data_IF_608660867575
#
_entry.id   IF_608660867575
#
_cell.length_a   1.000
_cell.length_b   1.000
_cell.length_c   1.000
_cell.angle_alpha   90.00
_cell.angle_beta   90.00
_cell.angle_gamma   90.00
#
_symmetry.space_group_name_H-M   'P 1'
#
loop_
_entity.id
_entity.type
_entity.pdbx_description
1 polymer ?
#
# COMPACT_ATOMS: atom_id res chain seq x y z
N UNK A 1 -11.38 18.47 24.59
CA UNK A 1 -9.98 18.19 24.73
C UNK A 1 -9.65 16.85 24.49
N UNK A 2 -8.90 16.86 23.31
CA UNK A 2 -8.76 15.76 22.70
C UNK A 2 -7.51 14.66 22.96
N UNK A 3 -7.37 13.68 23.62
CA UNK A 3 -6.82 12.94 23.75
C UNK A 3 -5.89 12.55 22.55
N UNK A 4 -5.37 13.52 22.32
CA UNK A 4 -4.18 12.83 21.26
C UNK A 4 -3.24 11.03 22.24
N UNK A 5 -3.82 10.30 21.48
CA UNK A 5 -2.83 9.29 22.11
C UNK A 5 -1.16 9.09 21.38
N UNK A 6 -1.02 9.70 22.24
CA UNK A 6 0.93 10.07 22.36
C UNK A 6 1.24 8.22 21.94
N UNK A 7 1.29 7.78 20.58
CA UNK A 7 2.41 7.18 19.86
C UNK A 7 3.74 6.91 20.39
N UNK A 8 4.31 6.30 21.37
CA UNK A 8 5.61 7.14 21.54
C UNK A 8 6.61 6.99 20.34
N UNK A 9 7.31 7.79 19.74
CA UNK A 9 7.72 7.44 18.81
C UNK A 9 9.17 6.89 18.45
N UNK A 10 9.71 6.18 20.18
CA UNK A 10 10.57 5.35 20.45
C UNK A 10 10.79 3.77 20.38
N UNK A 11 9.65 3.40 19.90
CA UNK A 11 9.65 1.92 19.84
C UNK A 11 10.23 1.20 18.37
N UNK A 12 11.67 0.55 18.47
CA UNK A 12 12.33 -0.27 17.69
C UNK A 12 11.13 -1.05 16.61
N UNK A 13 11.41 -1.32 15.51
CA UNK A 13 10.47 -1.24 14.35
C UNK A 13 10.03 -2.55 14.39
N UNK A 14 10.28 -3.65 14.62
CA UNK A 14 10.00 -5.27 15.21
C UNK A 14 9.23 -4.97 16.47
N UNK A 15 8.88 -3.88 17.27
CA UNK A 15 7.94 -3.93 18.43
C UNK A 15 6.80 -3.79 18.10
N UNK A 16 7.08 -2.70 16.35
CA UNK A 16 5.31 -2.28 15.94
C UNK A 16 4.85 -3.03 15.37
N UNK A 17 6.02 -3.68 14.36
CA UNK A 17 5.17 -4.01 13.33
C UNK A 17 3.53 -5.27 13.71
N UNK A 18 4.01 -6.12 15.09
CA UNK A 18 2.58 -7.31 15.14
C UNK A 18 1.71 -6.06 15.75
N UNK A 19 1.85 -5.00 16.72
CA UNK A 19 0.43 -4.21 17.04
C UNK A 19 0.01 -3.80 15.69
N UNK A 20 0.85 -3.35 14.80
CA UNK A 20 0.13 -2.63 13.72
C UNK A 20 -1.06 -3.71 13.18
N UNK A 21 0.22 -4.83 12.78
CA UNK A 21 -0.92 -6.01 12.23
C UNK A 21 -1.42 -6.40 12.93
N UNK A 22 -2.18 -6.22 13.90
CA UNK A 22 -3.12 -6.49 14.74
C UNK A 22 -4.37 -5.19 14.80
N UNK A 23 -4.12 -4.01 15.26
CA UNK A 23 -5.01 -2.84 14.77
C UNK A 23 -5.31 -3.48 13.14
N UNK A 24 -4.47 -3.20 12.24
CA UNK A 24 -5.23 -3.25 11.26
C UNK A 24 -6.19 -4.56 10.73
N UNK A 25 -5.87 -5.66 11.46
CA UNK A 25 -7.03 -6.49 11.11
C UNK A 25 -8.12 -6.58 11.72
N UNK A 26 -8.29 -6.24 12.93
CA UNK A 26 -9.12 -5.88 14.08
C UNK A 26 -9.98 -4.75 13.05
N UNK A 27 -9.57 -3.92 12.56
CA UNK A 27 -10.27 -2.38 11.96
C UNK A 27 -10.63 -3.02 10.38
N UNK A 28 -10.13 -4.04 9.64
CA UNK A 28 -10.46 -5.11 8.54
C UNK A 28 -12.00 -5.45 9.14
N UNK A 29 -11.87 -6.55 10.02
CA UNK A 29 -13.33 -6.88 10.40
C UNK A 29 -14.11 -6.11 11.09
N UNK A 30 -13.74 -5.06 11.83
CA UNK A 30 -14.73 -3.96 11.73
C UNK A 30 -15.68 -3.54 10.64
N UNK A 31 -15.06 -3.15 9.77
CA UNK A 31 -15.10 -2.39 8.58
C UNK A 31 -15.98 -3.19 7.56
N UNK A 32 -16.03 -4.45 7.37
CA UNK A 32 -16.03 -5.50 6.53
C UNK A 32 -17.71 -5.70 7.37
N UNK A 33 -17.64 -5.91 8.57
CA UNK A 33 -19.43 -6.12 9.63
C UNK A 33 -19.99 -4.66 9.16
N UNK A 34 -19.65 -3.71 9.38
CA UNK A 34 -20.38 -2.42 9.02
C UNK A 34 -20.90 -2.35 7.81
N UNK A 35 -19.97 -2.65 6.60
CA UNK A 35 -19.86 -2.17 5.35
C UNK A 35 -21.45 -3.34 4.89
N UNK A 36 -20.99 -4.83 5.51
CA UNK A 36 -21.70 -5.67 5.11
C UNK A 36 -23.18 -5.01 5.31
N UNK A 37 -23.79 -4.45 6.51
CA UNK A 37 -24.68 -3.88 7.31
C UNK A 37 -25.26 -2.62 5.88
N UNK A 38 -24.73 -1.90 5.81
CA UNK A 38 -24.73 -0.55 5.17
C UNK A 38 -24.43 -0.55 3.75
N UNK A 39 -24.13 -1.05 3.21
CA UNK A 39 -23.34 -1.19 1.53
C UNK A 39 -22.15 -0.35 1.74
N UNK A 40 -21.37 0.78 2.76
CA UNK A 40 -20.71 1.57 2.34
C UNK A 40 -19.21 1.22 2.25
N UNK A 41 -18.57 1.17 1.29
CA UNK A 41 -16.81 1.43 1.63
C UNK A 41 -16.16 2.40 2.08
N UNK A 42 -16.92 3.40 2.76
CA UNK A 42 -15.65 4.47 3.05
C UNK A 42 -15.59 3.81 5.14
N UNK A 43 -16.20 2.50 5.23
CA UNK A 43 -15.47 2.03 6.28
C UNK A 43 -14.51 1.61 6.26
N UNK A 44 -13.97 1.51 5.83
CA UNK A 44 -12.30 0.91 5.17
C UNK A 44 -11.58 2.00 4.65
N UNK A 45 -11.99 2.94 4.05
CA UNK A 45 -11.40 4.45 4.20
C UNK A 45 -10.90 4.45 5.57
N UNK A 46 -12.12 4.81 6.21
CA UNK A 46 -11.85 5.34 7.34
C UNK A 46 -10.64 4.21 8.40
N UNK A 47 -11.07 3.33 8.35
CA UNK A 47 -9.91 1.79 9.39
C UNK A 47 -8.45 1.84 8.13
N UNK A 48 -8.42 3.18 7.24
CA UNK A 48 -7.03 2.91 6.67
C UNK A 48 -6.46 3.54 8.37
N UNK A 49 -6.37 4.65 8.69
CA UNK A 49 -6.61 5.37 9.53
C UNK A 49 -6.03 4.65 11.18
N UNK A 50 -6.16 3.69 11.17
CA UNK A 50 -6.10 1.86 12.32
C UNK A 50 -5.13 1.21 11.65
N UNK A 51 -4.81 1.41 10.86
CA UNK A 51 -3.62 0.57 10.44
C UNK A 51 -3.68 -0.38 9.37
N UNK A 52 -5.23 0.06 8.73
CA UNK A 52 -5.67 -1.13 7.78
C UNK A 52 -4.84 -0.70 6.35
N UNK A 53 -4.67 -1.73 5.49
CA UNK A 53 -3.73 -1.35 4.12
C UNK A 53 -4.15 -1.96 2.90
N UNK A 54 -4.02 -1.72 2.34
CA UNK A 54 -4.29 -2.55 0.33
C UNK A 54 -3.90 -4.00 0.57
N UNK A 55 -2.91 -4.07 0.93
CA UNK A 55 -1.62 -5.39 1.04
C UNK A 55 -2.53 -6.14 2.26
N UNK A 56 -3.25 -5.74 3.38
CA UNK A 56 -3.59 -6.58 3.86
C UNK A 56 -4.94 -6.98 3.58
N UNK A 57 -5.78 -6.27 2.87
CA UNK A 57 -6.84 -6.85 2.05
C UNK A 57 -6.61 -7.61 1.57
N UNK A 58 -5.59 -7.23 0.64
CA UNK A 58 -5.09 -8.17 -0.41
C UNK A 58 -4.76 -9.77 -0.14
N UNK A 59 -4.27 -9.66 0.66
CA UNK A 59 -3.29 -10.89 1.87
C UNK A 59 -4.81 -11.73 2.23
N UNK A 60 -5.54 -11.10 2.91
CA UNK A 60 -7.01 -11.59 3.47
C UNK A 60 -7.50 -12.73 2.14
N UNK A 61 -7.87 -11.47 1.06
CA UNK A 61 -8.29 -12.05 0.58
C UNK A 61 -8.34 -13.82 -0.57
N UNK A 62 -6.52 -13.54 -0.45
CA UNK A 62 -5.76 -14.33 -1.61
C UNK A 62 -5.50 -15.62 -0.43
N UNK A 63 -5.64 -15.53 0.90
CA UNK A 63 -6.05 -16.75 1.68
C UNK A 63 -6.87 -17.30 1.90
N UNK A 64 -8.18 -16.85 1.87
CA UNK A 64 -9.83 -17.36 1.08
C UNK A 64 -9.69 -17.73 -0.40
N UNK A 65 -8.87 -17.33 -1.05
CA UNK A 65 -8.82 -17.52 -2.98
C UNK A 65 -8.16 -19.33 -2.50
N UNK A 66 -7.37 -19.13 -1.98
CA UNK A 66 -6.44 -20.48 -1.46
C UNK A 66 -7.21 -21.34 -1.26
N UNK A 67 -8.09 -21.25 0.17
CA UNK A 67 -8.48 -23.04 0.80
C UNK A 67 -9.43 -22.45 1.05
N UNK A 68 -10.67 -21.61 -0.07
CA UNK A 68 -11.81 -21.39 0.16
C UNK A 68 -12.80 -21.68 1.38
N UNK A 69 -12.35 -21.36 3.16
CA UNK A 69 -12.67 -21.49 3.74
C UNK A 69 -14.12 -20.61 3.82
N UNK A 70 -15.24 -21.34 4.95
CA UNK A 70 -16.17 -20.41 5.60
C UNK A 70 -15.90 -18.93 6.37
N UNK A 71 -14.94 -19.20 6.90
CA UNK A 71 -14.08 -18.10 7.72
C UNK A 71 -12.65 -18.46 8.24
N UNK A 72 -12.14 -17.42 7.64
CA UNK A 72 -10.21 -17.21 8.52
C UNK A 72 -10.15 -16.66 9.98
N UNK A 73 -9.32 -17.43 10.79
CA UNK A 73 -9.28 -17.15 12.04
C UNK A 73 -7.87 -17.19 12.69
N UNK A 74 -7.90 -15.75 12.41
CA UNK A 74 -6.37 -15.49 12.76
C UNK A 74 -6.03 -15.05 14.64
N UNK A 75 -4.85 -16.12 15.51
CA UNK A 75 -4.66 -15.73 16.51
C UNK A 75 -3.72 -14.93 16.24
N UNK A 76 -3.27 -14.06 17.24
CA UNK A 76 -1.71 -13.17 17.70
C UNK A 76 -1.58 -13.51 19.40
N UNK A 77 -0.63 -14.05 19.41
CA UNK A 77 0.07 -13.87 20.64
C UNK A 77 1.28 -13.42 20.98
N UNK A 78 2.05 -12.76 22.01
CA UNK A 78 2.85 -12.11 22.33
C UNK A 78 3.86 -13.23 23.35
N UNK A 79 5.09 -13.16 23.10
CA UNK A 79 5.95 -13.83 24.17
C UNK A 79 6.26 -13.02 25.43
N UNK A 80 6.11 -14.00 26.51
CA UNK A 80 5.87 -13.50 28.05
C UNK A 80 6.72 -13.30 28.59
N UNK A 81 7.78 -12.60 27.97
CA UNK A 81 9.08 -11.77 28.00
C UNK A 81 8.87 -10.52 27.71
N UNK A 82 7.81 -10.00 27.03
CA UNK A 82 7.83 -8.62 27.28
C UNK A 82 6.60 -8.45 28.16
N UNK A 83 7.28 -7.28 28.95
CA UNK A 83 6.75 -6.39 29.89
C UNK A 83 5.10 -6.00 29.80
N UNK A 84 4.85 -5.38 28.63
CA UNK A 84 3.35 -5.20 28.34
C UNK A 84 2.81 -7.03 27.97
N UNK A 85 2.00 -7.41 28.96
CA UNK A 85 1.43 -8.74 28.65
C UNK A 85 0.36 -8.25 27.90
N UNK A 86 0.02 -7.98 26.60
CA UNK A 86 -1.17 -8.08 25.97
C UNK A 86 -1.94 -9.50 25.53
N UNK A 87 -3.00 -9.02 25.75
CA UNK A 87 -4.08 -10.55 25.46
C UNK A 87 -4.00 -11.24 24.29
N UNK A 88 -4.30 -12.80 24.03
CA UNK A 88 -4.17 -12.97 22.85
C UNK A 88 -5.87 -12.44 22.57
N UNK A 89 -5.26 -11.85 21.27
CA UNK A 89 -5.97 -11.55 20.26
C UNK A 89 -6.55 -12.42 18.98
N UNK A 90 -7.86 -12.96 18.71
CA UNK A 90 -7.99 -13.82 17.60
C UNK A 90 -9.43 -12.78 17.04
N UNK A 91 -9.04 -12.95 15.80
CA UNK A 91 -9.97 -11.86 15.08
C UNK A 91 -10.30 -13.11 13.66
N UNK A 92 -11.69 -12.96 13.63
CA UNK A 92 -12.42 -13.95 12.74
C UNK A 92 -13.45 -13.43 11.39
N UNK A 93 -12.85 -13.67 10.30
CA UNK A 93 -13.11 -12.79 9.17
C UNK A 93 -14.09 -14.05 8.37
N UNK A 94 -15.64 -13.78 8.04
CA UNK A 94 -16.18 -14.35 7.71
C UNK A 94 -15.88 -14.60 6.17
N UNK A 95 -16.40 -15.27 5.22
CA UNK A 95 -16.03 -15.36 3.59
C UNK A 95 -17.25 -14.61 3.17
N UNK A 96 -18.32 -14.49 3.63
CA UNK A 96 -18.87 -13.56 3.51
C UNK A 96 -18.80 -11.93 3.27
N UNK A 97 -17.67 -11.59 3.89
CA UNK A 97 -17.32 -10.12 3.87
C UNK A 97 -16.09 -10.34 2.19
N UNK A 98 -15.67 -11.30 2.12
CA UNK A 98 -14.80 -11.23 0.60
C UNK A 98 -14.79 -10.49 -0.18
N UNK A 99 -16.38 -10.19 -1.19
CA UNK A 99 -16.31 -9.41 -1.61
C UNK A 99 -16.03 -7.64 -1.63
N UNK A 100 -16.61 -7.41 -0.58
CA UNK A 100 -16.59 -6.32 0.08
C UNK A 100 -15.03 -6.00 0.35
N UNK A 101 -14.50 -6.60 0.90
CA UNK A 101 -13.13 -6.68 0.87
C UNK A 101 -12.06 -6.39 0.03
N UNK A 102 -12.26 -7.25 -0.78
CA UNK A 102 -11.66 -6.67 -2.48
C UNK A 102 -11.95 -5.83 -3.01
N UNK A 103 -13.45 -5.22 -2.98
CA UNK A 103 -14.01 -4.07 -3.63
C UNK A 103 -13.03 -2.80 -2.85
N UNK A 104 -13.33 -2.78 -1.96
CA UNK A 104 -12.63 -1.58 -0.99
C UNK A 104 -10.96 -1.81 -1.41
N UNK A 105 -10.47 -2.76 -1.39
CA UNK A 105 -9.08 -3.05 -2.07
C UNK A 105 -9.06 -2.17 -3.10
N UNK A 106 -9.75 -2.67 -3.88
CA UNK A 106 -9.72 -1.90 -5.46
C UNK A 106 -10.26 -0.29 -5.60
N UNK A 107 -10.73 -0.13 -4.55
CA UNK A 107 -11.84 1.74 -4.72
C UNK A 107 -10.51 2.13 -4.13
N UNK A 108 -9.67 2.02 -2.89
CA UNK A 108 -8.95 2.28 -2.18
C UNK A 108 -7.24 2.72 -3.09
N UNK A 109 -6.86 1.64 -3.76
CA UNK A 109 -5.72 1.93 -4.50
C UNK A 109 -6.15 3.04 -5.94
N UNK A 110 -7.49 2.77 -6.44
CA UNK A 110 -7.75 3.52 -7.36
C UNK A 110 -7.40 5.06 -6.67
N UNK A 111 -7.95 5.56 -5.51
CA UNK A 111 -7.55 6.64 -5.30
C UNK A 111 -6.55 6.99 -4.48
N UNK A 112 -5.65 6.21 -4.18
CA UNK A 112 -3.82 6.20 -3.73
C UNK A 112 -3.25 6.95 -4.96
N UNK A 113 -2.46 8.51 -4.77
CA UNK A 113 -1.96 8.68 -5.89
C UNK A 113 -0.45 7.57 -5.91
N UNK A 114 -0.36 7.35 -7.21
CA UNK A 114 0.98 6.37 -7.70
C UNK A 114 2.28 7.05 -6.68
N UNK A 115 2.94 6.25 -6.21
CA UNK A 115 3.71 6.54 -5.41
C UNK A 115 5.27 7.03 -6.45
N UNK A 116 5.52 8.14 -5.91
CA UNK A 116 6.06 9.11 -7.10
C UNK A 116 7.83 8.07 -6.66
N UNK A 117 8.06 7.58 -8.45
CA UNK A 117 8.54 6.29 -8.27
C UNK A 117 10.09 7.43 -8.44
N UNK A 118 11.15 7.60 -8.42
CA UNK A 118 12.24 7.80 -8.61
C UNK A 118 13.15 6.84 -9.41
N UNK A 119 13.09 6.95 -10.65
CA UNK A 119 13.96 6.27 -11.85
C UNK A 119 15.26 6.53 -12.04
N UNK A 120 15.91 6.29 -11.53
CA UNK A 120 17.56 6.54 -12.30
C UNK A 120 17.96 5.59 -13.14
N UNK A 121 18.61 6.19 -14.09
CA UNK A 121 18.70 5.54 -15.35
C UNK A 121 19.74 5.86 -16.44
N UNK A 122 19.90 5.42 -17.07
CA UNK A 122 20.43 6.17 -18.64
C UNK A 122 19.50 6.29 -19.67
N UNK A 123 19.60 7.48 -20.13
CA UNK A 123 18.30 7.99 -21.73
C UNK A 123 19.18 7.30 -22.74
N UNK A 124 17.87 6.62 -23.01
CA UNK A 124 18.40 5.84 -24.24
C UNK A 124 17.58 6.45 -25.73
N UNK A 125 16.36 7.11 -25.28
CA UNK A 125 16.19 7.89 -26.64
C UNK A 125 15.15 9.00 -26.10
N UNK A 126 14.95 9.61 -27.33
CA UNK A 126 14.34 10.87 -27.19
C UNK A 126 13.31 11.25 -28.49
N UNK A 127 11.92 11.17 -28.45
CA UNK A 127 10.93 11.53 -28.88
C UNK A 127 10.71 12.85 -28.81
N UNK A 128 10.24 13.93 -29.54
CA UNK A 128 9.43 15.00 -29.06
C UNK A 128 9.23 15.58 -30.56
N UNK A 129 7.57 15.92 -30.78
CA UNK A 129 7.27 16.70 -32.04
C UNK A 129 7.12 18.18 -31.91
N UNK A 130 7.48 18.55 -30.50
CA UNK A 130 8.31 20.14 -30.69
C UNK A 130 9.10 19.95 -28.57
N UNK A 131 10.36 20.02 -29.03
CA UNK A 131 11.04 20.00 -28.36
C UNK A 131 10.99 21.85 -27.18
N UNK A 132 10.41 21.88 -27.38
CA UNK A 132 10.14 23.57 -26.26
C UNK A 132 9.02 23.09 -25.55
N UNK A 133 7.94 22.53 -25.58
CA UNK A 133 6.61 22.03 -25.00
C UNK A 133 6.73 20.70 -24.21
N UNK A 134 6.83 19.83 -24.97
CA UNK A 134 6.71 18.32 -24.74
C UNK A 134 7.59 17.63 -24.90
N UNK A 135 8.01 15.95 -24.33
CA UNK A 135 8.74 15.33 -24.87
C UNK A 135 8.97 13.76 -24.31
N UNK A 136 8.93 13.05 -24.53
CA UNK A 136 9.09 11.65 -24.46
C UNK A 136 10.45 11.20 -24.41
N UNK A 137 11.18 10.86 -22.95
CA UNK A 137 12.29 10.04 -22.74
C UNK A 137 11.78 8.17 -22.62
N UNK A 138 13.01 7.85 -23.18
CA UNK A 138 13.06 6.04 -22.93
C UNK A 138 14.15 6.41 -21.94
N UNK A 139 14.13 5.45 -20.85
CA UNK A 139 14.91 5.44 -19.72
C UNK A 139 15.22 3.71 -19.36
N UNK A 140 16.08 3.18 -19.75
CA UNK A 140 17.07 2.46 -18.96
C UNK A 140 17.29 2.29 -17.55
N UNK A 141 16.09 2.07 -16.76
CA UNK A 141 16.28 1.70 -14.75
C UNK A 141 17.42 0.44 -14.94
N UNK A 142 18.67 1.20 -14.02
CA UNK A 142 20.00 0.75 -13.77
C UNK A 142 19.94 -0.08 -12.37
N UNK A 143 18.35 0.29 -11.68
CA UNK A 143 18.35 0.32 -10.44
C UNK A 143 17.58 -1.02 -9.99
N UNK A 144 16.77 -1.65 -11.18
CA UNK A 144 15.70 -2.47 -11.24
C UNK A 144 16.48 -3.62 -10.95
N UNK A 145 15.99 -4.37 -10.31
CA UNK A 145 16.62 -6.11 -10.20
C UNK A 145 16.37 -6.76 -11.60
N UNK A 146 15.74 -6.28 -12.90
CA UNK A 146 15.04 -6.28 -14.04
C UNK A 146 15.94 -5.46 -14.98
N UNK A 147 16.75 -5.58 -16.19
CA UNK A 147 16.66 -4.28 -17.13
C UNK A 147 15.38 -4.20 -17.51
N UNK A 148 14.54 -2.76 -17.63
CA UNK A 148 13.52 -2.12 -18.34
C UNK A 148 14.28 -1.26 -18.42
N UNK A 149 12.75 -0.88 -20.31
CA UNK A 149 12.78 0.49 -20.31
C UNK A 149 12.06 1.29 -19.87
N UNK A 150 11.77 2.39 -19.75
CA UNK A 150 10.55 3.16 -18.98
C UNK A 150 10.35 4.11 -19.90
N UNK A 151 9.04 4.97 -20.17
CA UNK A 151 9.10 6.23 -21.33
C UNK A 151 8.21 6.85 -20.31
N UNK A 152 9.03 8.02 -19.98
CA UNK A 152 8.38 8.85 -19.22
C UNK A 152 8.05 10.19 -20.09
N UNK A 153 7.11 10.91 -19.96
CA UNK A 153 6.78 12.37 -20.30
C UNK A 153 7.59 12.94 -19.63
N UNK A 154 8.23 14.02 -20.32
CA UNK A 154 8.75 15.52 -19.78
C UNK A 154 7.89 16.52 -20.38
N UNK A 155 8.56 17.60 -19.50
CA UNK A 155 7.90 19.13 -20.27
C UNK A 155 9.02 20.15 -19.68
N UNK A 156 9.26 20.96 -20.66
CA UNK A 156 10.24 22.31 -20.59
C UNK A 156 11.78 22.15 -20.14
N UNK A 157 11.68 22.34 -18.85
CA UNK A 157 13.03 22.26 -18.55
C UNK A 157 13.33 21.32 -18.34
N UNK A 158 13.11 20.26 -17.81
CA UNK A 158 12.80 18.51 -17.80
C UNK A 158 13.23 18.54 -18.84
N UNK A 159 12.81 18.33 -19.71
CA UNK A 159 13.19 17.75 -21.53
C UNK A 159 14.32 18.13 -21.82
N UNK A 160 15.16 19.61 -21.82
CA UNK A 160 16.06 19.80 -21.77
C UNK A 160 16.98 19.71 -21.13
N UNK A 161 17.21 19.24 -19.55
CA UNK A 161 17.88 18.79 -18.99
C UNK A 161 18.62 17.14 -19.74
N UNK A 162 17.32 16.36 -19.68
CA UNK A 162 16.96 15.08 -20.08
C UNK A 162 18.11 15.13 -21.66
N UNK A 163 17.49 16.06 -22.78
CA UNK A 163 18.96 16.10 -24.00
C UNK A 163 20.20 16.59 -23.71
N UNK A 164 20.27 17.04 -22.49
CA UNK A 164 21.39 17.42 -22.11
C UNK A 164 22.31 16.35 -21.52
N UNK A 165 21.65 15.68 -20.76
CA UNK A 165 21.86 14.22 -20.16
C UNK A 165 22.25 12.95 -21.47
N UNK A 166 21.64 13.29 -22.12
CA UNK A 166 21.82 12.17 -23.52
C UNK A 166 22.50 12.53 -24.13
N UNK A 167 23.30 13.66 -24.41
CA UNK A 167 24.22 13.28 -25.17
C UNK A 167 25.77 13.69 -24.60
N UNK A 168 25.64 13.48 -23.55
CA UNK A 168 26.82 14.25 -22.70
C UNK A 168 27.47 12.58 -21.86
N UNK A 169 26.97 11.63 -22.38
CA UNK A 169 26.91 10.20 -22.73
C UNK A 169 28.41 9.22 -22.93
#
# INVERSE_FOLDING_TARGET
QDALVDIPEALPYEKRVVPTLQSGLEALNIAAQMASYDSRLEHFQQAATSGLTTNLCDAVTALHESLKPQYIEIGISYSANRRQQRPLARISVDAGYMPLIREASAAIKATEPEPEQVVRGLVMGLESPDPVETGVIKIRDIMASHPRVLQVQLAGEDYLQAITAHRDK
#
